data_IF_711398503798
#
_entry.id   IF_711398503798
#
_cell.length_a   1.000
_cell.length_b   1.000
_cell.length_c   1.000
_cell.angle_alpha   90.00
_cell.angle_beta   90.00
_cell.angle_gamma   90.00
#
_symmetry.space_group_name_H-M   'P 1'
#
loop_
_entity.id
_entity.type
_entity.pdbx_description
1 polymer ?
#
# COMPACT_ATOMS: atom_id res chain seq x y z
N UNK A 1 -24.38 -58.45 15.26
CA UNK A 1 -25.58 -57.24 15.59
C UNK A 1 -24.78 -55.95 16.34
N UNK A 2 -24.22 -54.90 16.33
CA UNK A 2 -24.11 -53.63 16.85
C UNK A 2 -24.94 -52.59 16.53
N UNK A 3 -25.84 -52.57 18.14
CA UNK A 3 -26.54 -51.13 18.02
C UNK A 3 -26.10 -49.45 18.36
N UNK A 4 -25.64 -49.20 17.38
CA UNK A 4 -24.63 -47.84 18.01
C UNK A 4 -26.07 -46.98 18.60
N UNK A 5 -26.06 -46.95 19.93
CA UNK A 5 -26.77 -45.75 20.93
C UNK A 5 -26.80 -44.37 20.06
N UNK A 6 -27.72 -43.96 19.87
CA UNK A 6 -27.54 -42.39 19.40
C UNK A 6 -27.84 -41.66 21.15
N UNK A 7 -26.22 -40.95 21.06
CA UNK A 7 -26.09 -40.09 22.18
C UNK A 7 -27.03 -39.22 21.89
N UNK A 8 -27.85 -38.86 23.12
CA UNK A 8 -28.82 -38.01 22.76
C UNK A 8 -28.33 -36.77 23.79
N UNK A 9 -27.79 -35.59 23.30
CA UNK A 9 -27.20 -34.33 24.00
C UNK A 9 -28.56 -33.58 24.73
N UNK A 10 -28.02 -33.28 26.11
CA UNK A 10 -28.71 -33.01 26.76
C UNK A 10 -29.66 -31.58 26.11
N UNK A 11 -31.08 -31.32 26.43
CA UNK A 11 -31.59 -29.87 25.71
C UNK A 11 -30.55 -28.89 26.02
N UNK A 12 -30.40 -27.72 25.13
CA UNK A 12 -29.61 -26.65 25.56
C UNK A 12 -30.76 -25.47 26.23
N UNK A 13 -29.87 -24.95 27.78
CA UNK A 13 -31.02 -24.08 28.41
C UNK A 13 -31.20 -23.21 27.55
N UNK A 14 -32.53 -22.55 27.51
CA UNK A 14 -32.69 -20.87 27.58
C UNK A 14 -31.48 -20.14 27.29
N UNK A 15 -32.00 -19.01 26.30
CA UNK A 15 -30.85 -18.27 26.51
C UNK A 15 -31.31 -16.96 27.38
N UNK A 16 -30.62 -16.08 28.17
CA UNK A 16 -30.79 -15.02 29.40
C UNK A 16 -31.53 -14.34 28.76
N UNK A 17 -32.75 -13.84 29.53
CA UNK A 17 -33.35 -12.97 29.59
C UNK A 17 -32.45 -10.96 28.83
N UNK A 18 -33.22 -10.06 28.38
CA UNK A 18 -32.94 -8.80 28.51
C UNK A 18 -32.12 -8.22 29.92
N UNK A 19 -33.10 -8.43 30.77
CA UNK A 19 -33.00 -7.65 32.27
C UNK A 19 -32.14 -8.40 33.01
N UNK A 20 -31.55 -9.89 32.89
CA UNK A 20 -30.45 -10.36 33.40
C UNK A 20 -29.56 -10.00 32.78
N UNK A 21 -29.51 -9.92 31.44
CA UNK A 21 -28.06 -9.37 30.49
C UNK A 21 -27.96 -7.66 31.13
N UNK A 22 -28.93 -6.99 31.58
CA UNK A 22 -29.01 -5.22 32.12
C UNK A 22 -28.30 -5.14 33.31
N UNK A 23 -28.67 -5.80 34.39
CA UNK A 23 -28.37 -6.24 35.65
C UNK A 23 -27.07 -6.54 35.32
N UNK A 24 -26.41 -7.69 34.90
CA UNK A 24 -25.07 -8.28 34.87
C UNK A 24 -23.88 -7.08 34.37
N UNK A 25 -24.64 -6.34 33.64
CA UNK A 25 -23.78 -4.56 32.98
C UNK A 25 -23.74 -4.05 34.04
N UNK A 26 -24.72 -3.88 34.52
CA UNK A 26 -24.94 -2.48 35.76
C UNK A 26 -24.00 -3.08 36.85
N UNK A 27 -24.20 -4.43 37.33
CA UNK A 27 -23.36 -4.78 38.47
C UNK A 27 -21.59 -5.10 38.16
N UNK A 28 -21.19 -5.10 36.81
CA UNK A 28 -19.96 -5.12 36.48
C UNK A 28 -18.92 -4.15 36.84
N UNK A 29 -17.91 -4.30 37.49
CA UNK A 29 -16.64 -4.02 37.64
C UNK A 29 -16.11 -2.94 37.12
N UNK A 30 -15.98 -1.54 37.32
CA UNK A 30 -15.12 -0.20 36.50
C UNK A 30 -14.00 -0.96 35.68
N UNK A 31 -13.55 -2.31 36.18
CA UNK A 31 -12.34 -2.43 35.40
C UNK A 31 -12.60 -3.81 34.26
N UNK A 32 -13.60 -4.29 34.34
CA UNK A 32 -14.28 -5.12 33.10
C UNK A 32 -13.86 -4.88 31.64
N UNK A 33 -13.00 -5.94 31.17
CA UNK A 33 -12.62 -5.53 30.08
C UNK A 33 -13.53 -5.45 28.51
N UNK A 34 -14.96 -5.66 29.31
CA UNK A 34 -16.00 -5.55 28.56
C UNK A 34 -16.47 -3.78 28.12
N UNK A 35 -15.81 -3.04 29.63
CA UNK A 35 -15.91 -1.77 29.35
C UNK A 35 -14.99 -1.03 29.00
N UNK A 36 -13.67 -1.56 29.03
CA UNK A 36 -12.21 -1.29 29.01
C UNK A 36 -12.42 -1.43 27.36
N UNK A 37 -12.02 -0.61 26.38
CA UNK A 37 -11.91 -0.55 25.27
C UNK A 37 -10.20 -1.15 25.62
N UNK A 38 -9.99 -2.66 25.13
CA UNK A 38 -8.77 -2.37 24.74
C UNK A 38 -7.79 -1.51 24.09
N UNK A 39 -6.85 -0.61 24.56
CA UNK A 39 -6.11 0.17 24.03
C UNK A 39 -5.84 -0.16 22.59
N UNK A 40 -6.26 0.43 21.77
CA UNK A 40 -5.90 0.05 20.30
C UNK A 40 -4.82 -0.76 20.04
N UNK A 41 -4.86 -2.16 19.57
CA UNK A 41 -3.26 -2.54 19.42
C UNK A 41 -3.09 -1.17 18.61
N UNK A 42 -1.63 -0.61 18.91
CA UNK A 42 -1.04 0.18 17.89
C UNK A 42 -0.65 -0.09 16.49
N UNK A 43 -1.95 -0.39 15.64
CA UNK A 43 -1.50 -0.96 14.28
C UNK A 43 -0.70 0.88 14.01
N UNK A 44 0.15 0.76 14.36
CA UNK A 44 0.42 1.80 13.55
C UNK A 44 -0.08 3.27 12.43
N UNK A 45 -1.25 3.73 13.06
CA UNK A 45 -2.46 4.47 12.63
C UNK A 45 -2.37 6.06 13.27
N UNK A 46 -1.76 6.76 12.41
CA UNK A 46 -1.59 7.77 12.21
C UNK A 46 -1.90 8.83 13.95
N UNK A 47 -1.12 9.31 14.09
CA UNK A 47 -1.52 10.23 15.38
C UNK A 47 -2.16 11.26 14.53
N UNK A 48 -3.61 10.96 15.59
CA UNK A 48 -4.55 12.44 15.52
C UNK A 48 -3.77 13.88 15.39
N UNK A 49 -3.99 14.37 14.28
CA UNK A 49 -3.42 15.53 13.74
C UNK A 49 -3.61 16.38 14.82
N UNK A 50 -2.31 17.04 15.69
CA UNK A 50 -2.18 17.75 16.14
C UNK A 50 -2.47 18.70 15.31
N UNK A 51 -3.49 19.99 15.10
CA UNK A 51 -3.77 20.51 14.09
C UNK A 51 -2.64 21.49 13.84
N UNK A 52 -1.76 21.65 14.75
CA UNK A 52 -0.88 22.56 15.10
C UNK A 52 0.62 22.00 14.76
N UNK A 53 0.77 20.73 15.78
CA UNK A 53 2.15 20.19 15.91
C UNK A 53 2.59 19.65 14.76
N UNK A 54 1.64 18.71 13.83
CA UNK A 54 1.97 17.86 12.87
C UNK A 54 2.11 18.35 11.40
N UNK A 55 1.45 20.00 11.24
CA UNK A 55 1.39 20.32 9.89
C UNK A 55 2.67 20.99 9.16
N UNK A 56 3.51 21.55 10.01
CA UNK A 56 4.90 21.89 9.56
C UNK A 56 5.79 20.41 8.75
N UNK A 57 5.79 19.26 9.42
CA UNK A 57 6.29 18.38 9.26
C UNK A 57 5.54 17.39 7.59
N UNK A 58 4.34 17.66 7.88
CA UNK A 58 3.49 17.07 6.72
C UNK A 58 3.68 18.08 5.41
N UNK A 59 3.57 19.27 5.37
CA UNK A 59 3.90 20.15 4.46
C UNK A 59 5.79 19.88 4.05
N UNK A 60 6.16 19.44 4.80
CA UNK A 60 7.74 19.20 4.69
C UNK A 60 8.26 17.82 4.10
N UNK A 61 7.49 16.85 4.21
CA UNK A 61 7.26 15.61 3.18
C UNK A 61 6.67 16.18 2.30
N UNK A 62 5.48 16.42 1.91
CA UNK A 62 4.72 16.90 0.79
C UNK A 62 5.52 17.69 -0.26
N UNK A 63 6.32 18.76 0.46
CA UNK A 63 7.11 19.23 -0.30
C UNK A 63 8.38 18.36 -0.88
N UNK A 64 9.37 17.87 -0.51
CA UNK A 64 9.59 16.53 -0.39
C UNK A 64 9.44 16.08 -1.40
N UNK A 65 8.75 15.00 -1.41
CA UNK A 65 7.63 14.04 -2.18
C UNK A 65 7.44 14.94 -3.57
N UNK A 66 7.01 16.44 -3.82
CA UNK A 66 6.86 17.02 -4.91
C UNK A 66 8.48 17.04 -5.46
N UNK A 67 9.08 17.48 -5.17
CA UNK A 67 10.10 17.49 -5.50
C UNK A 67 10.83 16.61 -5.87
N UNK A 68 10.90 15.47 -5.40
CA UNK A 68 11.41 14.09 -6.08
C UNK A 68 10.65 13.74 -7.11
N UNK A 69 9.07 13.52 -7.33
CA UNK A 69 8.18 13.61 -8.11
C UNK A 69 8.53 14.15 -9.62
N UNK A 70 8.83 15.57 -8.94
CA UNK A 70 9.15 16.66 -10.54
C UNK A 70 10.45 16.26 -10.96
N UNK A 71 11.63 16.08 -10.07
CA UNK A 71 12.64 15.32 -10.44
C UNK A 71 12.99 13.76 -11.31
N UNK A 72 12.29 12.79 -10.89
CA UNK A 72 11.88 11.91 -11.72
C UNK A 72 11.04 12.09 -12.87
N UNK A 73 10.25 13.21 -13.31
CA UNK A 73 9.97 13.53 -14.46
C UNK A 73 10.57 13.87 -15.75
N UNK A 74 11.76 14.93 -15.07
CA UNK A 74 12.99 15.21 -15.64
C UNK A 74 13.88 14.34 -16.21
N UNK A 75 13.85 13.64 -15.42
CA UNK A 75 14.90 11.88 -15.46
C UNK A 75 14.24 11.31 -16.93
N UNK A 76 13.10 10.95 -16.17
CA UNK A 76 12.01 9.97 -17.15
C UNK A 76 12.47 11.08 -18.93
N UNK A 77 11.96 12.25 -19.05
CA UNK A 77 11.77 13.20 -20.05
C UNK A 77 13.49 13.35 -20.67
N UNK A 78 14.48 13.43 -19.80
CA UNK A 78 16.00 13.42 -20.59
C UNK A 78 16.30 11.75 -20.90
N UNK A 79 15.70 11.09 -20.82
CA UNK A 79 16.12 9.27 -20.85
C UNK A 79 15.57 9.17 -22.60
N UNK A 80 14.21 9.67 -22.78
CA UNK A 80 13.44 9.30 -23.63
C UNK A 80 14.18 10.08 -25.04
N UNK A 81 14.59 12.03 -24.59
CA UNK A 81 15.28 12.50 -25.64
C UNK A 81 16.61 12.12 -25.80
N UNK A 82 17.29 11.20 -24.92
CA UNK A 82 18.84 10.61 -25.45
C UNK A 82 18.21 9.25 -26.19
N UNK A 83 17.44 8.18 -25.92
CA UNK A 83 16.77 7.33 -26.63
C UNK A 83 16.31 7.62 -28.01
N UNK A 84 15.99 8.51 -27.97
CA UNK A 84 15.34 9.13 -29.55
C UNK A 84 16.35 9.84 -30.28
N UNK A 85 17.96 10.50 -29.68
CA UNK A 85 18.98 10.84 -30.18
C UNK A 85 19.92 9.71 -30.70
N UNK A 86 20.10 8.35 -29.58
CA UNK A 86 20.95 7.39 -30.53
C UNK A 86 20.62 6.53 -31.09
N UNK A 87 18.90 6.39 -31.26
CA UNK A 87 18.28 6.11 -32.33
C UNK A 87 18.65 6.82 -34.25
N UNK A 88 18.70 8.11 -33.97
CA UNK A 88 19.03 8.99 -35.06
C UNK A 88 20.42 8.33 -35.32
N UNK A 89 21.62 8.43 -34.45
CA UNK A 89 22.88 8.00 -34.64
C UNK A 89 22.89 6.94 -35.26
N UNK A 90 21.85 5.90 -34.75
CA UNK A 90 22.20 4.91 -35.39
C UNK A 90 21.64 4.51 -36.71
N UNK A 91 21.17 5.21 -37.46
CA UNK A 91 20.82 4.98 -38.52
C UNK A 91 21.03 6.34 -39.57
N UNK A 92 22.10 7.20 -38.69
CA UNK A 92 23.11 8.44 -39.66
C UNK A 92 24.17 7.14 -39.43
N UNK A 93 24.82 6.77 -38.82
CA UNK A 93 26.00 5.33 -38.71
C UNK A 93 25.54 4.59 -40.36
N UNK A 94 24.20 3.75 -39.64
CA UNK A 94 24.02 2.60 -41.33
C UNK A 94 24.17 2.99 -42.21
N UNK A 95 23.40 4.30 -42.56
CA UNK A 95 23.53 5.21 -43.75
C UNK A 95 25.07 5.60 -44.61
N UNK A 96 25.82 5.97 -43.33
CA UNK A 96 26.95 6.64 -43.67
C UNK A 96 27.78 4.77 -44.08
N UNK A 97 28.21 4.04 -43.75
CA UNK A 97 28.25 2.36 -43.72
C UNK A 97 27.53 2.11 -44.88
N UNK A 98 26.32 1.87 -45.77
CA UNK A 98 26.05 1.88 -46.82
C UNK A 98 27.04 3.01 -47.82
N UNK A 99 26.75 4.29 -47.67
CA UNK A 99 27.79 5.04 -48.38
C UNK A 99 29.40 4.79 -48.75
N UNK A 100 29.67 3.78 -47.66
CA UNK A 100 31.08 3.73 -48.08
C UNK A 100 31.33 2.48 -48.64
N UNK A 101 30.39 1.49 -48.24
CA UNK A 101 30.51 0.28 -48.92
C UNK A 101 30.05 0.36 -50.65
N UNK A 102 29.35 1.66 -50.96
CA UNK A 102 29.05 1.91 -52.20
C UNK A 102 30.09 2.31 -53.01
N UNK A 103 30.74 3.02 -52.49
CA UNK A 103 32.02 3.56 -52.93
C UNK A 103 33.20 2.92 -53.01
N UNK A 104 33.70 1.91 -51.68
CA UNK A 104 34.23 0.99 -52.34
C UNK A 104 33.88 0.25 -53.44
N UNK A 105 32.92 -0.29 -53.83
CA UNK A 105 32.32 -0.57 -55.31
C UNK A 105 32.52 -0.29 -56.03
N UNK A 106 32.29 1.50 -56.04
CA UNK A 106 33.09 2.12 -57.54
C UNK A 106 34.04 2.06 -57.63
N UNK A 107 34.99 2.41 -56.38
CA UNK A 107 36.44 2.54 -56.74
C UNK A 107 37.41 1.29 -56.75
N UNK A 108 37.09 0.14 -56.47
CA UNK A 108 37.60 -1.52 -57.01
C UNK A 108 36.65 -1.79 -57.85
#
# INVERSE_FOLDING_TARGET
MSSKAKRVLPTRPDPPSAEQLLADVRDAPPGDPVFVLPAEPHRDRDPSPDPLGGQEERERLYRQSRGYAAMTQRLRAARERLRERREQLLRAGAALDRSIADMRQRAF
#
